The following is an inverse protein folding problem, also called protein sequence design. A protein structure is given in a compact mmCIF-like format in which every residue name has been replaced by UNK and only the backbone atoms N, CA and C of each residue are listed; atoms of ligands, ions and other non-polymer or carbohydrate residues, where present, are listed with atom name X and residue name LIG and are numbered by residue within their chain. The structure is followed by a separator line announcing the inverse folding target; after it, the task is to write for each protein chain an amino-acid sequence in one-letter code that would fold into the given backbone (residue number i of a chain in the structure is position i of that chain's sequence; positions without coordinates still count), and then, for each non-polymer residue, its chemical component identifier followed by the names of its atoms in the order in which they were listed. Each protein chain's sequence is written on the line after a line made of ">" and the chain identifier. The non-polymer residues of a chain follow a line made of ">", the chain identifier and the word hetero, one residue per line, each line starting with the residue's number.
data_IF_354322434812
#
_entry.id   IF_354322434812
#
_cell.length_a   1.000
_cell.length_b   1.000
_cell.length_c   1.000
_cell.angle_alpha   90.00
_cell.angle_beta   90.00
_cell.angle_gamma   90.00
#
_symmetry.space_group_name_H-M   'P 1'
#
loop_
_entity.id
_entity.type
_entity.pdbx_description
1 polymer ?
#
# COMPACT_ATOMS: atom_id res chain seq x y z
N UNK A 1 9.97 21.92 -7.68
CA UNK A 1 9.59 20.32 -7.52
C UNK A 1 9.40 19.50 -6.07
N UNK A 2 7.54 19.45 -6.58
CA UNK A 2 7.21 18.46 -4.93
C UNK A 2 8.07 16.99 -5.18
N UNK A 3 8.01 16.49 -3.82
CA UNK A 3 8.49 15.55 -2.82
C UNK A 3 7.51 14.09 -4.04
N UNK A 4 6.38 13.98 -4.64
CA UNK A 4 5.76 13.12 -5.77
C UNK A 4 6.41 13.31 -7.09
N UNK A 5 6.28 14.24 -7.72
CA UNK A 5 7.31 15.01 -8.74
C UNK A 5 8.20 13.90 -8.69
N UNK A 6 9.09 14.40 -8.00
CA UNK A 6 10.66 14.02 -7.48
C UNK A 6 10.88 12.32 -7.13
N UNK A 7 9.84 11.91 -6.87
CA UNK A 7 9.39 10.16 -6.44
C UNK A 7 9.19 9.60 -8.10
N UNK A 8 8.37 9.95 -8.52
CA UNK A 8 7.84 9.84 -9.98
C UNK A 8 9.19 9.67 -10.98
N UNK A 9 9.68 10.69 -11.24
CA UNK A 9 11.01 11.10 -11.88
C UNK A 9 12.38 10.34 -11.72
N UNK A 10 12.21 9.65 -10.25
CA UNK A 10 13.11 8.42 -9.88
C UNK A 10 12.43 7.37 -10.49
N UNK A 11 11.43 6.96 -10.37
CA UNK A 11 11.00 5.90 -10.54
C UNK A 11 10.89 5.67 -12.33
N UNK A 12 11.16 6.80 -12.92
CA UNK A 12 10.40 6.64 -14.32
C UNK A 12 12.14 6.30 -15.28
N UNK A 13 13.50 7.51 -14.61
CA UNK A 13 14.37 7.07 -14.90
C UNK A 13 14.83 5.82 -14.55
N UNK A 14 14.11 4.89 -13.61
CA UNK A 14 14.68 3.46 -13.19
C UNK A 14 14.43 2.46 -14.31
N UNK A 15 12.81 2.83 -14.76
CA UNK A 15 12.32 1.83 -15.35
C UNK A 15 13.30 1.90 -16.82
N UNK A 16 13.43 3.25 -17.22
CA UNK A 16 13.83 3.39 -18.18
C UNK A 16 15.58 3.10 -18.32
N UNK A 17 16.35 2.69 -17.22
CA UNK A 17 17.96 2.88 -17.20
C UNK A 17 18.42 3.58 -17.46
N UNK A 18 17.78 5.15 -17.07
CA UNK A 18 18.38 6.39 -17.51
C UNK A 18 18.77 6.92 -15.62
N UNK A 19 19.47 8.22 -16.37
CA UNK A 19 19.76 8.55 -15.41
C UNK A 19 18.77 9.42 -14.95
N UNK A 20 18.34 9.80 -13.72
CA UNK A 20 17.19 10.89 -13.07
C UNK A 20 18.16 12.40 -13.84
N UNK A 21 17.22 13.25 -14.06
CA UNK A 21 17.90 14.56 -14.67
C UNK A 21 16.49 15.84 -14.00
N UNK A 22 16.58 16.72 -13.66
CA UNK A 22 16.12 18.07 -13.88
C UNK A 22 15.32 18.45 -15.11
N UNK A 23 13.70 18.51 -15.56
CA UNK A 23 13.18 18.78 -16.40
C UNK A 23 13.67 20.37 -16.70
N UNK A 24 13.78 20.96 -16.09
CA UNK A 24 14.23 22.39 -16.23
C UNK A 24 15.06 22.47 -16.90
N UNK A 25 16.45 21.92 -15.88
CA UNK A 25 17.82 22.31 -16.30
C UNK A 25 19.15 21.35 -16.14
N UNK A 26 18.37 20.02 -16.52
CA UNK A 26 18.63 18.71 -16.94
C UNK A 26 19.91 18.22 -16.21
N UNK A 27 20.46 19.26 -14.41
CA UNK A 27 21.09 18.73 -13.97
C UNK A 27 20.66 17.10 -13.02
N UNK A 28 21.56 16.32 -12.97
CA UNK A 28 21.72 14.95 -12.38
C UNK A 28 20.66 15.05 -10.97
N UNK A 29 19.87 14.22 -10.87
CA UNK A 29 18.59 14.58 -9.57
C UNK A 29 19.01 12.85 -8.60
N UNK A 30 19.21 13.03 -7.47
CA UNK A 30 19.06 11.71 -6.87
C UNK A 30 18.82 11.63 -5.02
N UNK A 31 18.41 10.73 -4.90
CA UNK A 31 18.08 10.88 -3.25
C UNK A 31 19.39 11.68 -2.29
N UNK A 32 20.48 11.43 -2.84
CA UNK A 32 21.53 11.88 -1.86
C UNK A 32 22.07 13.09 -2.65
N UNK A 33 21.54 13.35 -3.92
CA UNK A 33 21.91 15.20 -4.46
C UNK A 33 20.98 16.00 -3.89
N UNK A 34 20.16 15.97 -3.82
CA UNK A 34 18.79 16.60 -3.61
C UNK A 34 18.79 16.49 -2.04
N UNK A 35 18.35 17.71 -1.38
CA UNK A 35 17.60 17.87 -0.38
C UNK A 35 16.23 18.34 -0.47
N UNK A 36 15.76 18.00 0.85
CA UNK A 36 14.49 19.04 1.42
C UNK A 36 14.64 20.16 1.64
N UNK A 37 14.00 21.39 1.12
CA UNK A 37 13.46 22.84 1.16
C UNK A 37 12.69 23.02 2.14
N UNK A 38 12.84 23.15 3.22
CA UNK A 38 12.03 23.56 4.37
C UNK A 38 11.48 25.08 4.27
N UNK A 39 12.67 25.70 3.78
CA UNK A 39 12.43 27.34 4.20
C UNK A 39 11.03 27.58 2.51
N UNK A 40 11.61 26.58 1.62
CA UNK A 40 10.04 26.88 0.27
C UNK A 40 8.74 26.09 0.93
N UNK A 41 9.08 25.00 1.47
CA UNK A 41 8.14 24.31 1.92
C UNK A 41 7.31 25.25 3.00
N UNK A 42 7.85 25.81 3.68
CA UNK A 42 7.08 26.59 4.65
C UNK A 42 6.46 28.02 4.22
N UNK A 43 7.35 28.43 3.04
CA UNK A 43 6.61 29.25 2.07
C UNK A 43 5.43 29.00 1.36
N UNK A 44 5.63 27.79 0.95
CA UNK A 44 4.30 27.08 0.14
C UNK A 44 3.16 27.12 0.90
N UNK A 45 3.56 26.63 2.56
CA UNK A 45 2.46 26.66 3.29
C UNK A 45 1.45 27.69 3.82
N UNK A 46 2.03 29.04 4.18
CA UNK A 46 1.20 30.11 4.15
C UNK A 46 0.81 30.48 2.84
N UNK A 47 1.11 30.17 1.35
CA UNK A 47 -0.10 30.53 0.25
C UNK A 47 -1.21 29.95 0.12
N UNK A 48 -2.11 31.30 0.00
CA UNK A 48 -3.53 30.92 0.22
C UNK A 48 -4.16 29.50 -0.50
N UNK A 49 -4.68 29.12 -0.42
CA UNK A 49 -5.48 28.37 -0.43
C UNK A 49 -7.43 28.16 -0.34
N UNK A 50 -8.11 27.89 -2.05
CA UNK A 50 -9.49 27.85 -1.27
C UNK A 50 -9.75 26.65 -0.49
N UNK A 51 -10.98 26.42 0.40
CA UNK A 51 -11.86 25.27 0.54
C UNK A 51 -12.22 25.15 -0.26
N UNK A 52 -12.59 23.17 -0.60
CA UNK A 52 -13.10 22.92 -1.63
C UNK A 52 -14.55 22.87 -0.93
N UNK A 53 -15.39 23.18 0.02
CA UNK A 53 -16.72 23.39 1.12
C UNK A 53 -16.95 24.31 0.44
N UNK A 54 -16.43 25.59 1.69
CA UNK A 54 -17.03 27.19 1.13
C UNK A 54 -16.22 27.89 0.64
N UNK A 55 -15.76 27.59 -0.35
CA UNK A 55 -15.40 28.80 -1.44
C UNK A 55 -13.74 29.64 -0.52
N UNK A 56 -13.80 29.55 0.08
CA UNK A 56 -13.02 31.00 1.23
C UNK A 56 -11.41 30.53 1.41
N UNK A 57 -10.68 31.55 1.50
CA UNK A 57 -9.13 31.17 1.02
C UNK A 57 -8.69 31.39 2.50
N UNK A 58 -7.57 29.97 2.74
CA UNK A 58 -6.68 29.86 3.60
C UNK A 58 -5.71 29.68 3.63
N UNK A 59 -4.29 30.04 4.50
CA UNK A 59 -3.32 29.42 4.53
C UNK A 59 -2.93 28.00 4.10
N UNK A 60 -2.32 27.37 3.07
CA UNK A 60 -1.95 25.95 3.16
C UNK A 60 -2.15 25.15 4.24
N UNK A 61 -1.74 25.83 5.23
CA UNK A 61 -1.19 25.03 6.62
C UNK A 61 -2.44 24.72 7.47
N UNK A 62 -3.42 25.28 7.35
CA UNK A 62 -4.55 25.93 8.18
C UNK A 62 -5.86 24.97 7.40
N UNK A 63 -5.69 24.66 6.06
CA UNK A 63 -6.86 23.95 5.78
C UNK A 63 -7.56 23.03 5.53
N UNK A 64 -6.62 21.84 6.05
CA UNK A 64 -6.75 20.73 6.10
C UNK A 64 -7.55 21.03 7.64
N UNK A 65 -6.93 21.12 8.46
CA UNK A 65 -7.41 21.71 9.88
C UNK A 65 -8.76 22.18 9.82
N UNK A 66 -8.71 23.07 9.00
CA UNK A 66 -10.46 24.36 8.58
C UNK A 66 -11.19 23.26 7.91
N UNK A 67 -10.61 22.27 7.00
CA UNK A 67 -11.87 21.86 6.05
C UNK A 67 -12.44 19.97 7.16
N UNK A 68 -10.99 19.47 8.11
CA UNK A 68 -11.51 18.60 8.82
C UNK A 68 -13.27 18.98 10.20
N UNK A 69 -12.39 19.82 10.80
CA UNK A 69 -12.90 20.36 12.23
C UNK A 69 -13.95 22.09 12.13
N UNK A 70 -13.35 23.46 11.50
CA UNK A 70 -14.35 24.34 11.59
C UNK A 70 -14.91 24.96 10.67
N UNK A 71 -15.11 24.19 9.22
CA UNK A 71 -15.30 24.46 7.93
C UNK A 71 -17.23 23.97 8.44
N UNK A 72 -18.45 25.08 8.03
CA UNK A 72 -19.78 24.95 8.54
C UNK A 72 -20.13 23.86 7.22
N UNK A 73 -19.57 24.24 6.00
CA UNK A 73 -19.92 23.26 4.89
C UNK A 73 -19.04 22.22 4.48
N UNK A 74 -18.39 21.66 5.39
CA UNK A 74 -17.44 19.88 5.99
C UNK A 74 -18.97 18.99 5.48
N UNK A 75 -18.38 18.18 4.65
CA UNK A 75 -19.26 16.67 5.20
C UNK A 75 -18.91 16.36 6.60
N UNK A 76 -20.34 16.17 6.75
CA UNK A 76 -20.32 15.56 8.27
C UNK A 76 -21.42 14.15 8.22
N UNK A 77 -20.96 13.32 9.36
CA UNK A 77 -22.06 11.84 9.60
C UNK A 77 -22.85 12.56 10.69
N UNK A 78 -24.37 11.83 10.30
CA UNK A 78 -25.50 11.56 11.42
C UNK A 78 -24.57 10.33 12.93
N UNK A 79 -24.64 11.29 13.92
CA UNK A 79 -24.57 10.23 15.30
C UNK A 79 -24.89 9.17 15.17
N UNK A 80 -26.44 9.10 14.59
CA UNK A 80 -27.01 7.67 14.28
C UNK A 80 -26.56 6.56 13.65
N UNK A 81 -25.27 7.39 12.71
CA UNK A 81 -24.46 6.23 11.69
C UNK A 81 -24.26 4.77 12.29
N UNK A 82 -23.80 4.81 13.39
CA UNK A 82 -23.26 3.45 14.05
C UNK A 82 -25.07 2.53 14.19
N UNK A 83 -26.24 2.81 14.38
CA UNK A 83 -27.44 2.54 13.69
C UNK A 83 -27.78 2.37 12.46
N UNK A 84 -27.00 2.43 11.49
CA UNK A 84 -27.33 3.09 9.83
C UNK A 84 -27.65 3.47 9.50
N UNK A 85 -27.70 5.19 10.21
CA UNK A 85 -27.87 6.14 8.96
C UNK A 85 -26.79 6.67 8.33
N UNK A 86 -27.23 6.36 6.54
CA UNK A 86 -26.76 7.36 5.58
C UNK A 86 -26.56 8.33 5.57
N UNK A 87 -27.31 9.28 6.48
CA UNK A 87 -27.17 10.76 6.12
C UNK A 87 -25.92 11.25 5.95
N UNK A 88 -25.69 11.88 4.60
CA UNK A 88 -23.97 12.67 5.12
C UNK A 88 -24.23 14.23 4.18
N UNK A 89 -23.84 14.94 4.75
CA UNK A 89 -24.78 16.60 4.39
C UNK A 89 -23.25 17.58 5.54
N UNK A 90 -23.67 18.66 4.80
CA UNK A 90 -22.92 20.37 5.33
C UNK A 90 -23.04 19.79 7.14
N UNK A 91 -22.11 20.41 7.76
CA UNK A 91 -22.04 20.52 9.14
C UNK A 91 -23.46 21.56 9.77
N UNK A 92 -23.45 22.24 9.37
CA UNK A 92 -24.66 23.14 9.95
C UNK A 92 -25.92 22.69 9.45
N UNK A 93 -26.43 21.76 8.44
CA UNK A 93 -27.71 20.91 8.73
C UNK A 93 -27.48 20.35 9.55
N UNK A 94 -26.48 19.37 10.31
CA UNK A 94 -26.80 18.40 11.06
C UNK A 94 -26.84 18.11 12.13
N UNK A 95 -27.84 19.46 12.95
CA UNK A 95 -28.44 19.56 13.82
C UNK A 95 -29.65 19.19 13.52
N UNK A 96 -29.97 20.20 12.66
CA UNK A 96 -31.70 19.60 12.01
C UNK A 96 -31.62 18.61 11.89
N UNK A 97 -31.15 17.70 10.77
CA UNK A 97 -31.31 15.86 10.64
C UNK A 97 -31.18 15.24 11.88
N UNK A 98 -29.98 15.75 12.83
CA UNK A 98 -30.00 14.78 14.33
C UNK A 98 -31.52 14.36 14.82
N UNK A 99 -32.11 16.04 15.08
CA UNK A 99 -33.53 16.43 15.38
C UNK A 99 -34.72 15.63 14.78
N UNK A 100 -34.32 15.54 13.39
CA UNK A 100 -36.04 14.73 12.38
C UNK A 100 -35.19 13.16 12.26
N UNK A 101 -34.20 12.90 12.54
CA UNK A 101 -33.51 11.73 12.04
C UNK A 101 -34.47 10.60 12.50
N UNK A 102 -35.31 10.04 11.60
CA UNK A 102 -36.08 8.73 11.63
C UNK A 102 -35.54 6.95 12.41
N UNK A 103 -34.14 7.00 12.23
CA UNK A 103 -33.37 5.85 12.34
C UNK A 103 -33.49 5.42 14.38
N UNK A 104 -33.39 6.24 14.96
CA UNK A 104 -33.74 5.79 16.17
C UNK A 104 -35.21 5.46 16.37
N UNK A 105 -36.20 6.06 15.85
CA UNK A 105 -37.78 5.32 16.11
C UNK A 105 -37.63 4.32 14.93
N UNK A 106 -37.00 3.95 14.04
CA UNK A 106 -36.99 2.54 13.14
C UNK A 106 -37.25 1.55 14.38
N UNK A 107 -37.69 0.21 14.07
CA UNK A 107 -38.02 -0.83 14.63
C UNK A 107 -36.76 -1.60 14.34
N UNK A 108 -36.30 -2.74 15.50
CA UNK A 108 -35.30 -3.49 15.49
C UNK A 108 -35.28 -4.10 14.10
N UNK A 109 -36.15 -4.92 13.79
CA UNK A 109 -35.80 -5.62 12.21
C UNK A 109 -35.48 -5.00 11.36
N UNK A 110 -36.39 -3.28 10.98
CA UNK A 110 -35.33 -2.76 9.72
C UNK A 110 -34.17 -2.34 10.05
N UNK A 111 -33.30 -2.27 11.81
CA UNK A 111 -32.03 -1.74 11.64
C UNK A 111 -31.03 -3.29 11.92
N UNK A 112 -31.79 -4.44 11.58
CA UNK A 112 -31.10 -5.33 11.69
C UNK A 112 -30.11 -6.05 10.48
N UNK A 113 -31.53 -5.67 9.26
CA UNK A 113 -30.81 -5.78 8.17
C UNK A 113 -29.41 -4.44 7.91
N UNK A 114 -29.27 -3.38 8.02
CA UNK A 114 -28.31 -2.63 7.78
C UNK A 114 -27.14 -2.63 8.99
N UNK A 115 -27.29 -3.48 10.06
CA UNK A 115 -26.61 -3.88 10.72
C UNK A 115 -25.84 -4.64 10.35
N UNK A 116 -26.61 -6.26 9.92
CA UNK A 116 -25.99 -6.92 9.61
C UNK A 116 -24.86 -6.68 7.90
N UNK A 117 -25.34 -5.56 7.48
CA UNK A 117 -24.41 -5.51 6.27
C UNK A 117 -23.02 -4.53 6.99
N UNK A 118 -23.37 -3.78 8.06
CA UNK A 118 -21.90 -3.14 8.84
C UNK A 118 -20.95 -4.04 9.70
N UNK A 119 -21.93 -5.77 9.87
CA UNK A 119 -21.22 -6.41 10.72
C UNK A 119 -20.46 -7.35 9.79
N UNK A 120 -21.04 -7.79 8.81
CA UNK A 120 -20.15 -8.64 7.81
C UNK A 120 -19.07 -7.83 6.92
N UNK A 121 -18.88 -6.42 7.08
CA UNK A 121 -18.15 -5.64 6.39
C UNK A 121 -17.31 -5.89 7.54
N UNK A 122 -16.79 -5.45 8.80
CA UNK A 122 -15.94 -5.54 10.02
C UNK A 122 -15.55 -7.33 10.12
N UNK A 123 -16.68 -8.32 10.31
CA UNK A 123 -15.95 -9.13 10.20
C UNK A 123 -15.15 -9.70 9.59
N UNK A 124 -15.25 -9.27 8.21
CA UNK A 124 -14.15 -9.72 7.27
C UNK A 124 -13.10 -8.53 7.18
N UNK A 125 -12.89 -7.76 7.78
CA UNK A 125 -11.65 -6.98 8.29
C UNK A 125 -11.22 -7.71 9.91
N UNK A 126 -12.15 -8.09 10.67
CA UNK A 126 -11.55 -8.41 11.93
C UNK A 126 -10.95 -10.50 11.52
N UNK A 127 -11.99 -10.90 10.53
CA UNK A 127 -11.25 -12.39 9.90
C UNK A 127 -9.72 -12.36 9.52
N UNK A 128 -9.35 -11.08 8.88
CA UNK A 128 -7.98 -11.29 8.20
C UNK A 128 -7.01 -11.31 9.84
N UNK A 129 -7.22 -9.71 10.55
CA UNK A 129 -6.45 -9.92 11.46
C UNK A 129 -6.70 -11.34 12.45
N UNK A 130 -7.87 -12.27 12.97
CA UNK A 130 -7.84 -13.21 13.43
C UNK A 130 -6.86 -14.70 12.70
N UNK A 131 -6.99 -14.30 11.76
CA UNK A 131 -6.22 -15.05 10.91
C UNK A 131 -5.23 -15.28 10.68
N UNK A 132 -3.77 -13.97 10.76
CA UNK A 132 -2.67 -13.55 11.39
C UNK A 132 -2.82 -14.12 12.78
N UNK A 133 -3.32 -13.94 13.36
CA UNK A 133 -3.23 -14.38 14.92
C UNK A 133 -3.03 -15.46 14.87
N UNK A 134 -3.83 -16.44 14.34
CA UNK A 134 -4.09 -18.02 14.03
C UNK A 134 -2.74 -18.25 13.62
N UNK A 135 -2.05 -17.63 12.36
CA UNK A 135 -0.54 -18.51 11.76
C UNK A 135 0.51 -18.01 13.19
N UNK A 136 0.27 -16.66 14.06
CA UNK A 136 1.11 -16.66 14.76
C UNK A 136 1.43 -17.54 15.85
N UNK A 137 -0.01 -18.77 16.53
CA UNK A 137 -0.15 -19.65 16.98
C UNK A 137 0.76 -20.55 16.47
N UNK A 138 1.02 -20.95 15.24
CA UNK A 138 2.01 -21.81 14.62
C UNK A 138 3.23 -22.48 15.85
N UNK A 139 4.43 -23.56 15.41
CA UNK A 139 5.16 -23.79 16.28
C UNK A 139 6.16 -23.64 14.96
N UNK A 140 6.26 -23.26 14.04
CA UNK A 140 7.13 -22.54 12.36
C UNK A 140 6.89 -21.44 12.05
N UNK A 141 7.38 -20.89 12.83
CA UNK A 141 6.97 -19.51 12.21
C UNK A 141 8.31 -18.84 11.76
N UNK A 142 8.46 -18.35 10.49
CA UNK A 142 9.70 -17.30 9.69
C UNK A 142 9.62 -16.17 9.68
N UNK A 143 10.75 -15.77 10.30
CA UNK A 143 10.88 -13.95 9.69
C UNK A 143 12.06 -13.80 9.37
N UNK A 144 12.24 -13.01 7.57
CA UNK A 144 13.62 -12.10 7.85
C UNK A 144 13.00 -11.18 6.80
N UNK A 145 14.14 -9.97 6.74
CA UNK A 145 14.36 -8.73 6.01
C UNK A 145 14.53 -9.37 4.50
N UNK A 146 13.68 -9.05 3.50
CA UNK A 146 14.16 -9.01 2.39
C UNK A 146 14.88 -8.08 1.28
N UNK A 147 15.51 -7.96 0.75
CA UNK A 147 15.91 -6.80 -0.11
C UNK A 147 16.38 -7.40 -1.27
N UNK A 148 15.21 -7.08 -2.08
CA UNK A 148 15.18 -7.22 -3.82
C UNK A 148 16.47 -6.33 -4.51
N UNK A 149 17.00 -6.66 -5.25
CA UNK A 149 18.03 -6.33 -6.20
C UNK A 149 17.29 -5.95 -7.33
N UNK A 150 17.53 -4.73 -7.81
CA UNK A 150 17.37 -4.88 -9.40
C UNK A 150 17.80 -5.60 -10.46
N UNK A 151 17.19 -6.55 -11.70
CA UNK A 151 18.05 -6.75 -12.40
C UNK A 151 17.59 -6.93 -13.63
N UNK A 152 18.09 -6.53 -15.18
CA UNK A 152 17.67 -6.52 -16.03
C UNK A 152 17.28 -8.17 -17.40
N UNK A 153 16.73 -8.23 -18.30
CA UNK A 153 17.40 -9.33 -19.08
C UNK A 153 17.66 -8.77 -20.64
N UNK A 154 18.19 -9.48 -20.79
CA UNK A 154 18.87 -9.14 -21.96
C UNK A 154 18.37 -9.02 -23.47
N UNK A 155 17.16 -8.85 -23.16
CA UNK A 155 15.89 -8.80 -24.36
C UNK A 155 16.61 -7.42 -25.29
N UNK A 156 15.76 -7.51 -26.45
CA UNK A 156 15.67 -6.98 -27.19
C UNK A 156 14.62 -4.80 -26.59
N UNK A 157 13.83 -5.33 -25.70
CA UNK A 157 13.40 -4.50 -24.45
C UNK A 157 13.85 -5.19 -23.38
N UNK A 158 14.83 -4.28 -22.60
CA UNK A 158 15.34 -4.59 -21.41
C UNK A 158 14.22 -4.51 -20.53
N UNK A 159 13.91 -5.45 -19.43
CA UNK A 159 12.79 -5.37 -18.81
C UNK A 159 12.95 -5.44 -17.35
N UNK A 160 12.78 -4.41 -16.71
CA UNK A 160 13.14 -4.14 -14.79
C UNK A 160 12.45 -5.45 -14.23
N UNK A 161 13.25 -6.32 -13.22
CA UNK A 161 12.69 -7.68 -12.63
C UNK A 161 13.72 -7.00 -11.32
N UNK A 162 12.98 -7.91 -9.98
CA UNK A 162 13.58 -7.56 -8.68
C UNK A 162 14.04 -9.14 -8.69
N UNK A 163 15.19 -8.83 -7.58
CA UNK A 163 15.05 -10.91 -6.71
C UNK A 163 16.00 -10.29 -5.88
N UNK A 164 15.37 -11.52 -4.96
CA UNK A 164 16.40 -11.20 -3.52
C UNK A 164 17.78 -12.23 -3.85
N UNK A 165 18.57 -12.06 -3.09
CA UNK A 165 19.86 -13.08 -3.01
C UNK A 165 19.31 -13.88 -2.17
N UNK A 166 19.86 -15.41 -2.08
CA UNK A 166 19.21 -16.89 -1.21
C UNK A 166 19.45 -16.34 0.01
N UNK A 167 18.18 -16.92 0.85
CA UNK A 167 18.42 -15.99 2.13
C UNK A 167 17.61 -17.93 2.65
N UNK A 168 17.85 -18.28 3.92
CA UNK A 168 17.06 -19.16 4.81
C UNK A 168 16.57 -19.19 6.06
N UNK A 169 15.43 -19.45 5.68
CA UNK A 169 14.11 -19.49 6.31
C UNK A 169 13.60 -20.53 6.63
N UNK A 170 13.61 -21.34 8.23
CA UNK A 170 12.62 -22.52 8.68
C UNK A 170 13.82 -23.50 8.49
N UNK A 171 14.95 -23.54 8.26
CA UNK A 171 15.72 -24.83 7.98
C UNK A 171 15.47 -25.05 6.34
N UNK A 172 14.93 -23.86 5.27
CA UNK A 172 14.71 -24.02 3.36
C UNK A 172 15.77 -22.67 3.26
N UNK A 173 16.00 -22.88 2.35
CA UNK A 173 16.79 -21.67 1.50
C UNK A 173 15.85 -21.10 0.48
N UNK A 174 15.41 -19.61 0.32
CA UNK A 174 14.22 -18.84 -0.55
C UNK A 174 14.83 -18.27 -1.39
N UNK A 175 14.15 -17.68 -2.41
CA UNK A 175 14.10 -16.86 -3.64
C UNK A 175 13.25 -16.01 -3.16
N UNK A 176 12.97 -14.86 -3.87
CA UNK A 176 11.76 -13.73 -3.84
C UNK A 176 12.04 -13.22 -4.93
N UNK A 177 11.11 -12.96 -6.10
CA UNK A 177 11.56 -12.65 -7.53
C UNK A 177 10.20 -11.54 -7.78
N UNK A 178 10.77 -10.28 -8.12
CA UNK A 178 8.96 -9.61 -8.74
C UNK A 178 9.44 -8.89 -9.90
N UNK A 179 8.47 -8.46 -10.29
CA UNK A 179 7.93 -7.89 -11.73
C UNK A 179 7.27 -6.64 -11.82
N UNK A 180 7.83 -5.78 -12.55
CA UNK A 180 7.07 -4.55 -12.41
C UNK A 180 5.76 -4.96 -13.55
N UNK A 181 4.38 -4.18 -13.28
CA UNK A 181 3.06 -4.02 -14.57
C UNK A 181 3.26 -5.46 -15.23
N UNK A 182 3.57 -6.17 -14.33
CA UNK A 182 3.10 -8.10 -14.85
C UNK A 182 4.47 -8.29 -16.39
N UNK A 183 5.20 -7.62 -16.62
CA UNK A 183 6.09 -7.21 -17.71
C UNK A 183 5.44 -7.37 -18.73
N UNK A 184 4.85 -6.32 -18.64
CA UNK A 184 4.07 -5.16 -19.87
C UNK A 184 5.19 -4.87 -20.45
N UNK A 185 4.77 -4.44 -21.78
CA UNK A 185 6.20 -3.63 -23.05
C UNK A 185 7.09 -2.53 -22.27
N UNK A 186 5.77 -1.47 -22.40
CA UNK A 186 6.19 0.11 -22.12
C UNK A 186 5.87 0.33 -20.49
N UNK A 187 6.35 -0.35 -19.51
CA UNK A 187 5.19 0.24 -18.14
C UNK A 187 5.82 1.92 -17.70
N UNK A 188 6.33 2.53 -18.35
CA UNK A 188 7.10 3.86 -18.23
C UNK A 188 5.95 4.53 -19.04
N UNK A 189 5.09 4.31 -19.72
CA UNK A 189 3.84 5.30 -20.78
C UNK A 189 2.66 4.58 -19.70
N UNK A 190 2.76 3.94 -18.64
CA UNK A 190 1.25 3.74 -17.46
C UNK A 190 1.53 4.68 -16.32
N UNK A 191 0.90 5.83 -15.90
CA UNK A 191 1.17 5.88 -14.61
C UNK A 191 0.13 4.74 -13.82
N UNK A 192 -0.21 3.93 -14.10
CA UNK A 192 -0.31 2.65 -12.85
C UNK A 192 0.76 1.56 -13.10
N UNK A 193 1.23 1.53 -11.46
CA UNK A 193 2.01 1.16 -11.33
C UNK A 193 1.76 -0.21 -10.48
N UNK A 194 2.45 -1.51 -10.49
CA UNK A 194 1.78 -2.66 -9.79
C UNK A 194 3.26 -3.51 -9.88
N UNK A 195 3.34 -3.76 -8.74
CA UNK A 195 4.39 -4.85 -8.47
C UNK A 195 3.39 -6.42 -8.28
N UNK A 196 4.43 -7.38 -8.64
CA UNK A 196 3.73 -8.71 -8.78
C UNK A 196 4.99 -9.36 -8.33
N UNK A 197 4.61 -10.74 -7.36
CA UNK A 197 5.95 -11.35 -6.84
C UNK A 197 5.86 -12.62 -6.95
N UNK A 198 6.83 -13.50 -6.42
CA UNK A 198 6.46 -15.34 -7.01
C UNK A 198 7.61 -15.31 -5.78
N UNK A 199 7.61 -16.23 -4.78
CA UNK A 199 7.93 -17.20 -3.50
C UNK A 199 8.77 -18.13 -4.49
N UNK A 200 10.08 -18.66 -4.27
CA UNK A 200 10.80 -19.73 -4.76
C UNK A 200 11.11 -20.70 -3.83
N UNK A 201 11.25 -21.78 -3.48
CA UNK A 201 11.91 -22.77 -3.12
C UNK A 201 12.93 -23.19 -3.68
N UNK A 202 13.96 -23.14 -2.97
CA UNK A 202 15.66 -24.09 -3.94
C UNK A 202 16.54 -24.73 -2.61
N UNK A 203 15.95 -25.18 -2.07
CA UNK A 203 16.08 -26.31 -1.06
C UNK A 203 15.20 -27.48 -1.39
N UNK A 204 15.64 -28.96 -1.24
CA UNK A 204 15.07 -30.10 -1.37
C UNK A 204 13.93 -30.30 -0.21
N UNK A 205 12.60 -30.75 -0.43
CA UNK A 205 11.96 -31.13 0.91
C UNK A 205 11.84 -32.81 0.82
N UNK A 206 11.57 -33.56 1.81
CA UNK A 206 11.33 -34.74 2.35
C UNK A 206 10.10 -34.87 1.76
N UNK A 207 8.92 -34.04 1.75
CA UNK A 207 7.84 -34.24 2.15
C UNK A 207 6.67 -33.06 1.48
N UNK A 208 5.76 -32.67 1.02
CA UNK A 208 5.56 -31.60 0.82
C UNK A 208 5.00 -30.73 2.13
N UNK A 209 5.47 -28.97 1.77
CA UNK A 209 5.69 -28.17 2.51
C UNK A 209 4.49 -27.16 2.44
N UNK A 210 3.19 -27.54 3.46
CA UNK A 210 2.59 -26.43 3.32
C UNK A 210 2.99 -25.18 4.07
N UNK A 211 2.86 -24.12 3.85
CA UNK A 211 3.35 -22.70 3.93
C UNK A 211 2.12 -21.91 3.62
N UNK A 212 1.87 -20.98 4.73
CA UNK A 212 1.32 -19.15 4.50
C UNK A 212 2.19 -18.35 4.69
N UNK A 213 2.48 -17.49 3.71
CA UNK A 213 3.30 -16.31 3.65
C UNK A 213 2.70 -14.94 3.18
N UNK A 214 3.05 -13.90 3.90
CA UNK A 214 2.94 -12.64 3.38
C UNK A 214 4.19 -11.46 3.36
N UNK A 215 4.27 -10.68 2.51
CA UNK A 215 4.88 -9.46 2.46
C UNK A 215 4.53 -8.15 2.78
N UNK A 216 5.14 -7.33 4.08
CA UNK A 216 4.62 -6.36 4.40
C UNK A 216 5.72 -4.88 4.55
N UNK A 217 5.88 -3.76 4.80
CA UNK A 217 6.66 -3.17 4.54
C UNK A 217 8.37 -2.95 5.93
N UNK A 218 9.01 -2.67 4.98
CA UNK A 218 10.00 -2.96 5.91
C UNK A 218 10.66 -1.80 6.82
N UNK A 219 11.74 -1.58 7.97
CA UNK A 219 11.37 -1.10 8.77
C UNK A 219 12.05 0.75 9.18
N UNK A 220 12.41 1.07 7.87
CA UNK A 220 12.96 2.19 7.42
C UNK A 220 12.00 2.74 6.10
N UNK A 221 10.92 1.92 5.77
CA UNK A 221 10.04 2.15 4.10
C UNK A 221 8.88 3.08 4.89
N UNK A 222 8.93 4.08 4.01
CA UNK A 222 7.23 4.72 4.46
C UNK A 222 5.91 4.50 3.31
N UNK A 223 6.40 3.14 2.48
CA UNK A 223 5.36 2.30 1.99
C UNK A 223 4.59 1.79 2.81
N UNK A 224 2.82 2.43 2.19
CA UNK A 224 1.72 1.35 2.54
C UNK A 224 1.53 -0.05 1.92
N UNK A 225 1.84 -0.99 2.55
CA UNK A 225 1.68 -1.74 1.92
C UNK A 225 0.71 -2.96 2.61
N UNK A 226 -0.79 -3.44 2.02
CA UNK A 226 -1.84 -4.17 2.97
C UNK A 226 -1.24 -5.78 3.23
N UNK A 227 -2.07 -5.98 4.24
CA UNK A 227 -1.60 -7.47 4.44
C UNK A 227 -2.36 -7.97 4.01
N UNK A 228 -1.60 -9.27 2.72
CA UNK A 228 -2.18 -10.36 2.48
C UNK A 228 -1.03 -11.68 2.65
N UNK A 229 -2.01 -12.68 3.19
CA UNK A 229 -1.76 -13.97 3.36
C UNK A 229 -2.39 -14.82 1.79
N UNK A 230 -1.18 -15.33 1.20
CA UNK A 230 -1.00 -16.63 0.41
C UNK A 230 -1.04 -17.78 0.85
N UNK A 231 -1.20 -18.90 0.62
CA UNK A 231 -1.28 -20.06 0.75
C UNK A 231 -0.28 -21.10 -0.26
N UNK A 232 0.41 -21.81 -0.01
CA UNK A 232 1.31 -22.49 -1.15
C UNK A 232 1.56 -23.91 -0.46
N UNK A 233 1.30 -25.08 -1.36
CA UNK A 233 2.54 -26.21 -0.77
C UNK A 233 2.80 -26.69 -1.67
N UNK A 234 4.36 -26.61 -1.42
CA UNK A 234 6.09 -26.71 -1.79
C UNK A 234 5.86 -28.16 -2.44
N UNK A 235 6.50 -28.44 -3.42
CA UNK A 235 6.84 -30.20 -3.25
C UNK A 235 8.24 -30.03 -4.07
N UNK A 236 8.83 -31.02 -4.63
CA UNK A 236 10.34 -30.71 -5.43
C UNK A 236 9.68 -31.26 -7.35
N UNK A 237 8.83 -30.96 -7.13
CA UNK A 237 8.17 -30.94 -8.92
C UNK A 237 7.14 -29.66 -9.02
N UNK A 238 6.61 -29.01 -8.13
CA UNK A 238 6.57 -27.42 -7.76
C UNK A 238 6.84 -26.90 -6.74
N UNK A 239 7.93 -26.08 -6.81
CA UNK A 239 8.67 -25.06 -5.75
C UNK A 239 8.72 -23.71 -6.28
N UNK A 240 7.68 -23.59 -6.88
CA UNK A 240 7.83 -22.05 -6.94
C UNK A 240 5.92 -21.56 -7.27
N UNK A 241 6.14 -20.65 -6.61
CA UNK A 241 4.30 -19.60 -6.62
C UNK A 241 4.11 -19.18 -7.77
N UNK A 242 2.49 -19.49 -8.40
CA UNK A 242 2.33 -18.38 -9.08
C UNK A 242 3.06 -16.72 -9.00
N UNK A 243 2.99 -15.71 -9.99
CA UNK A 243 3.29 -14.47 -9.51
C UNK A 243 1.68 -13.74 -8.69
N UNK A 244 1.79 -13.17 -7.54
CA UNK A 244 1.06 -12.78 -6.88
C UNK A 244 1.07 -10.89 -6.67
N UNK A 245 -0.14 -10.46 -7.24
CA UNK A 245 0.53 -8.81 -6.69
C UNK A 245 0.51 -8.35 -5.78
N UNK A 246 1.33 -7.47 -5.23
CA UNK A 246 2.43 -6.85 -4.12
C UNK A 246 1.09 -6.13 -4.00
N UNK A 247 0.15 -6.45 -2.59
CA UNK A 247 -0.95 -5.31 -2.42
C UNK A 247 -0.58 -3.63 -1.95
N UNK A 248 0.02 -3.26 -2.40
CA UNK A 248 0.56 -1.69 -2.65
C UNK A 248 -0.88 -0.95 -2.59
N UNK A 249 -1.27 0.44 -1.87
CA UNK A 249 -2.37 0.84 -1.74
C UNK A 249 -2.64 1.60 -2.71
N UNK A 250 -1.45 1.98 -3.68
CA UNK A 250 -1.81 3.44 -4.70
C UNK A 250 -0.29 3.27 -5.86
N UNK A 251 -0.61 3.64 -6.80
CA UNK A 251 0.94 4.15 -7.97
C UNK A 251 1.49 4.59 -6.95
N UNK A 252 0.94 5.83 -6.46
CA UNK A 252 2.41 6.95 -5.87
C UNK A 252 3.36 6.10 -4.63
N UNK A 253 2.30 5.29 -3.82
CA UNK A 253 3.21 4.00 -2.97
C UNK A 253 4.34 3.13 -3.82
N UNK A 254 3.95 2.52 -5.06
CA UNK A 254 4.81 1.86 -5.77
C UNK A 254 5.76 2.58 -6.38
N UNK A 255 5.63 3.86 -6.77
CA UNK A 255 6.97 5.01 -6.80
C UNK A 255 7.32 4.72 -6.49
N UNK A 256 7.28 5.17 -4.74
CA UNK A 256 8.54 5.09 -3.66
C UNK A 256 9.35 4.11 -3.95
N UNK A 257 8.48 2.74 -3.74
CA UNK A 257 9.72 1.45 -3.95
C UNK A 257 10.39 1.35 -5.51
N UNK A 258 10.17 1.83 -6.56
CA UNK A 258 10.72 2.29 -7.54
C UNK A 258 11.52 3.02 -7.66
N UNK A 259 11.05 4.49 -6.98
CA UNK A 259 12.25 4.93 -6.83
C UNK A 259 13.95 4.81 -6.06
N UNK A 260 13.63 3.71 -5.26
CA UNK A 260 14.64 2.77 -4.16
C UNK A 260 15.77 2.37 -5.20
N UNK A 261 16.73 2.51 -4.89
CA UNK A 261 17.83 1.66 -5.16
C UNK A 261 17.65 0.04 -5.67
N UNK A 262 17.64 -0.40 -4.67
CA UNK A 262 16.68 -1.54 -3.40
C UNK A 262 15.37 -1.16 -3.04
N UNK A 263 14.46 -2.56 -3.00
CA UNK A 263 13.18 -2.79 -2.56
C UNK A 263 13.17 -3.52 -0.92
N UNK A 264 13.29 -2.51 0.22
CA UNK A 264 13.30 -3.85 1.25
C UNK A 264 12.13 -4.35 1.68
N UNK A 265 11.81 -5.22 1.53
CA UNK A 265 10.06 -5.88 2.55
C UNK A 265 10.27 -6.70 3.62
N UNK A 266 9.61 -7.11 4.29
CA UNK A 266 9.46 -8.22 5.35
C UNK A 266 8.95 -9.25 4.86
N UNK A 267 9.23 -10.20 4.81
CA UNK A 267 8.84 -11.81 4.70
C UNK A 267 8.44 -12.53 5.89
N UNK A 268 7.22 -12.83 6.17
CA UNK A 268 6.68 -13.70 7.35
C UNK A 268 6.28 -15.28 6.74
N UNK A 269 7.03 -16.28 6.87
CA UNK A 269 6.18 -17.77 6.44
C UNK A 269 6.09 -18.25 7.53
N UNK A 270 5.02 -18.88 7.60
CA UNK A 270 4.09 -19.87 8.64
C UNK A 270 4.46 -21.34 7.87
N UNK A 271 5.20 -22.94 8.29
CA UNK A 271 4.84 -23.98 8.03
C UNK A 271 3.52 -24.46 8.72
N UNK A 272 2.51 -24.55 8.03
CA UNK A 272 1.57 -25.12 8.36
C UNK A 272 1.93 -26.89 8.74
N UNK A 273 1.65 -27.10 10.23
CA UNK A 273 2.03 -28.92 10.57
C UNK A 273 0.61 -29.57 10.89
N UNK A 274 0.36 -30.07 10.17
CA UNK A 274 -0.90 -31.06 10.20
C UNK A 274 -0.64 -32.44 11.51
#
# INVERSE_FOLDING_TARGET
>A
MCAGCFIHLLADARLKEEQATCPNCRCEISKSLCCRNLAVEKAVSELPSECGFCMRQFPRSLLERHQKEECQDRVTRCKYKRIGCPWQGPYHELTIHEAECTHPAKTGNELMEILDEMDQTHKKEMQLYNSIFGLLSFEKIGYTEVQFRPYRTDDFITRLYYETPRFTVLNQTWVLKARVNDSERNPNLSCKRTLSFQLTLKSKVNSPMECSFLLLKGPYDDVKINPVIYHFVFTNENNETDYVPLPIIDSVECNKLLAAKNINLRLFIFQIQK
#
